data_IF_728630600601
#
_entry.id   IF_728630600601
#
_cell.length_a   1.000
_cell.length_b   1.000
_cell.length_c   1.000
_cell.angle_alpha   90.00
_cell.angle_beta   90.00
_cell.angle_gamma   90.00
#
_symmetry.space_group_name_H-M   'P 1'
#
loop_
_entity.id
_entity.type
_entity.pdbx_description
1 polymer ?
#
# COMPACT_ATOMS: atom_id res chain seq x y z
N UNK A 1 -22.48 -13.05 -14.05
CA UNK A 1 -21.25 -12.22 -14.20
C UNK A 1 -20.20 -12.54 -13.28
N UNK A 2 -19.03 -12.54 -13.33
CA UNK A 2 -18.09 -12.75 -12.74
C UNK A 2 -17.12 -11.10 -12.75
N UNK A 3 -16.88 -10.92 -11.55
CA UNK A 3 -16.19 -9.73 -11.29
C UNK A 3 -14.76 -9.80 -11.50
N UNK A 4 -14.33 -8.96 -12.27
CA UNK A 4 -12.78 -8.66 -12.94
C UNK A 4 -12.02 -7.99 -11.70
N UNK A 5 -10.51 -8.35 -11.99
CA UNK A 5 -9.85 -7.87 -10.67
C UNK A 5 -8.86 -6.74 -11.45
N UNK A 6 -8.27 -5.84 -10.90
CA UNK A 6 -7.67 -4.65 -11.17
C UNK A 6 -6.06 -6.15 -12.07
N UNK A 7 -5.34 -7.41 -11.28
CA UNK A 7 -4.90 -8.00 -11.57
C UNK A 7 -5.42 -8.85 -12.99
N UNK A 8 -6.79 -8.17 -13.26
CA UNK A 8 -7.39 -9.69 -14.47
C UNK A 8 -6.71 -9.01 -15.71
N UNK A 9 -6.64 -7.39 -15.73
CA UNK A 9 -6.76 -6.20 -16.53
C UNK A 9 -5.12 -6.41 -16.88
N UNK A 10 -4.18 -6.14 -15.88
CA UNK A 10 -2.89 -6.37 -16.09
C UNK A 10 -2.54 -7.46 -16.88
N UNK A 11 -3.41 -8.98 -16.35
CA UNK A 11 -2.83 -9.76 -16.98
C UNK A 11 -3.12 -9.83 -18.49
N UNK A 12 -4.25 -9.88 -18.68
CA UNK A 12 -4.92 -9.47 -20.58
C UNK A 12 -3.98 -8.13 -21.32
N UNK A 13 -3.68 -7.73 -20.44
CA UNK A 13 -2.77 -6.65 -21.14
C UNK A 13 -1.05 -7.00 -21.62
N UNK A 14 -1.04 -7.85 -20.41
CA UNK A 14 0.40 -8.72 -20.76
C UNK A 14 0.13 -9.56 -21.95
N UNK A 15 -0.58 -10.69 -21.70
CA UNK A 15 -0.94 -11.88 -22.74
C UNK A 15 -2.61 -12.27 -23.01
N UNK A 16 -2.94 -11.61 -23.44
CA UNK A 16 -4.71 -12.50 -23.66
C UNK A 16 -4.95 -13.71 -23.35
N UNK A 17 -4.15 -14.53 -23.97
CA UNK A 17 -3.82 -16.23 -23.87
C UNK A 17 -3.69 -16.49 -22.76
N UNK A 18 -2.75 -16.14 -22.06
CA UNK A 18 -2.37 -16.31 -20.74
C UNK A 18 -3.30 -16.31 -19.56
N UNK A 19 -4.34 -15.12 -19.71
CA UNK A 19 -5.06 -14.62 -19.18
C UNK A 19 -6.50 -15.72 -19.38
N UNK A 20 -6.61 -16.06 -20.52
CA UNK A 20 -8.20 -16.91 -21.12
C UNK A 20 -7.99 -18.10 -20.53
N UNK A 21 -6.61 -18.63 -20.63
CA UNK A 21 -6.24 -19.93 -19.77
C UNK A 21 -6.32 -20.12 -18.25
N UNK A 22 -5.90 -18.68 -17.76
CA UNK A 22 -6.75 -18.32 -15.98
C UNK A 22 -8.00 -18.81 -16.23
N UNK A 23 -8.87 -18.01 -16.65
CA UNK A 23 -10.02 -18.05 -16.65
C UNK A 23 -10.64 -19.68 -16.87
N UNK A 24 -9.85 -20.58 -17.42
CA UNK A 24 -10.49 -22.27 -17.51
C UNK A 24 -9.56 -22.51 -16.19
N UNK A 25 -9.17 -22.14 -15.74
CA UNK A 25 -8.40 -22.80 -13.80
C UNK A 25 -6.99 -23.53 -14.77
N UNK A 26 -6.11 -23.21 -15.72
CA UNK A 26 -5.04 -23.10 -16.33
C UNK A 26 -3.93 -22.92 -15.05
N UNK A 27 -3.70 -23.35 -14.46
CA UNK A 27 -2.19 -23.17 -13.67
C UNK A 27 -1.45 -22.68 -14.51
N UNK A 28 -0.38 -21.39 -14.10
CA UNK A 28 0.49 -20.87 -14.76
C UNK A 28 1.81 -21.87 -14.70
N UNK A 29 2.96 -21.87 -15.31
CA UNK A 29 3.84 -22.50 -14.97
C UNK A 29 5.09 -21.73 -14.41
N UNK A 30 4.69 -20.31 -14.29
CA UNK A 30 5.72 -19.13 -13.63
C UNK A 30 4.87 -19.03 -12.27
N UNK A 31 4.47 -20.49 -11.65
CA UNK A 31 4.18 -20.04 -9.83
C UNK A 31 5.25 -19.17 -9.33
N UNK A 32 6.67 -19.59 -9.78
CA UNK A 32 7.81 -19.04 -8.36
C UNK A 32 7.91 -17.47 -8.62
N UNK A 33 7.85 -16.44 -9.74
CA UNK A 33 8.08 -15.43 -10.11
C UNK A 33 6.78 -14.81 -9.32
N UNK A 34 5.55 -15.78 -9.47
CA UNK A 34 4.12 -15.07 -9.10
C UNK A 34 4.06 -14.97 -7.63
N UNK A 35 5.05 -15.96 -6.66
CA UNK A 35 4.99 -16.25 -5.67
C UNK A 35 6.39 -14.76 -4.69
N UNK A 36 6.76 -14.75 -5.59
CA UNK A 36 8.03 -13.86 -5.19
C UNK A 36 7.31 -12.51 -5.49
N UNK A 37 6.93 -12.22 -6.66
CA UNK A 37 5.99 -10.73 -6.67
C UNK A 37 5.25 -10.89 -5.54
N UNK A 38 4.16 -11.52 -4.92
CA UNK A 38 3.59 -11.40 -4.00
C UNK A 38 4.14 -11.18 -2.59
N UNK A 39 5.41 -11.55 -2.59
CA UNK A 39 6.11 -11.37 -1.08
C UNK A 39 7.00 -10.06 -0.70
N UNK A 40 7.34 -10.15 -2.14
CA UNK A 40 7.88 -8.38 -2.74
C UNK A 40 6.71 -7.37 -2.10
N UNK A 41 5.41 -7.60 -2.79
CA UNK A 41 3.87 -6.60 -2.41
C UNK A 41 3.66 -6.47 -1.49
N UNK A 42 3.98 -7.68 0.05
CA UNK A 42 3.72 -8.15 1.15
C UNK A 42 4.63 -7.06 1.60
N UNK A 43 6.17 -7.16 1.62
CA UNK A 43 7.58 -6.51 1.88
C UNK A 43 7.14 -4.60 1.89
N UNK A 44 6.97 -4.38 0.43
CA UNK A 44 6.43 -3.00 0.12
C UNK A 44 5.20 -2.72 0.60
N UNK A 45 4.04 -3.35 1.31
CA UNK A 45 3.00 -2.94 1.90
C UNK A 45 2.86 -2.93 3.29
N UNK A 46 4.06 -3.58 4.13
CA UNK A 46 4.95 -3.59 5.48
C UNK A 46 5.13 -2.33 5.61
N UNK A 47 6.19 -1.74 4.87
CA UNK A 47 7.29 -0.82 4.86
C UNK A 47 6.12 0.98 4.21
N UNK A 48 5.27 0.58 3.98
CA UNK A 48 4.42 1.82 3.99
C UNK A 48 3.34 2.15 4.92
N UNK A 49 2.79 0.86 5.16
CA UNK A 49 1.82 1.09 6.28
C UNK A 49 2.69 1.57 7.32
N UNK A 50 3.71 1.10 8.39
CA UNK A 50 5.02 1.95 9.19
C UNK A 50 5.15 3.68 8.63
N UNK A 51 5.69 3.51 7.76
CA UNK A 51 5.67 4.65 7.10
C UNK A 51 4.45 5.91 7.26
N UNK A 52 3.72 5.35 7.33
CA UNK A 52 1.83 6.37 6.90
C UNK A 52 1.90 6.27 8.66
N UNK A 53 2.00 5.49 9.79
CA UNK A 53 2.08 5.33 11.25
C UNK A 53 2.91 6.34 11.43
N UNK A 54 4.40 6.29 11.29
CA UNK A 54 5.50 7.14 11.66
C UNK A 54 4.95 8.59 11.08
N UNK A 55 4.37 8.70 9.74
CA UNK A 55 4.14 10.26 9.47
C UNK A 55 3.13 10.96 10.50
N UNK A 56 2.08 9.97 11.04
CA UNK A 56 0.93 10.17 11.29
C UNK A 56 1.48 10.78 13.05
N UNK A 57 2.27 10.16 13.67
CA UNK A 57 3.09 10.26 14.82
C UNK A 57 3.46 11.36 14.72
N UNK A 58 4.67 11.93 13.81
CA UNK A 58 5.60 13.65 13.60
C UNK A 58 4.58 14.21 13.45
N UNK A 59 3.26 14.11 13.18
CA UNK A 59 2.61 15.17 12.72
C UNK A 59 1.95 15.53 14.05
N UNK A 60 1.28 14.46 14.82
CA UNK A 60 0.80 14.72 16.32
C UNK A 60 1.66 15.49 17.42
N UNK A 61 3.02 14.96 17.39
CA UNK A 61 3.99 15.68 18.23
C UNK A 61 4.28 16.88 17.40
N UNK A 62 4.43 17.11 16.29
CA UNK A 62 4.64 18.67 15.82
C UNK A 62 3.66 19.40 15.99
N UNK A 63 2.41 19.22 16.15
CA UNK A 63 0.88 19.96 16.60
C UNK A 63 1.02 19.81 18.19
N UNK A 64 1.17 19.00 19.30
CA UNK A 64 1.65 19.15 20.20
C UNK A 64 2.23 20.46 20.96
N UNK A 65 3.69 20.39 20.09
CA UNK A 65 4.77 21.09 20.06
C UNK A 65 3.97 22.60 19.85
N UNK A 66 3.99 22.61 18.99
CA UNK A 66 3.27 24.05 18.23
C UNK A 66 2.01 24.64 19.34
N UNK A 67 0.89 24.01 19.76
CA UNK A 67 0.22 24.03 20.85
C UNK A 67 0.87 24.49 22.29
N UNK A 68 1.65 23.50 22.51
CA UNK A 68 2.69 24.21 23.99
C UNK A 68 2.87 25.51 23.82
N UNK A 69 4.09 25.51 23.05
CA UNK A 69 4.70 26.81 22.04
C UNK A 69 3.75 27.84 22.48
N UNK A 70 2.56 27.75 21.39
CA UNK A 70 1.72 28.57 21.61
C UNK A 70 0.98 29.16 22.93
N UNK A 71 0.45 27.72 23.58
CA UNK A 71 0.20 28.04 25.36
C UNK A 71 1.16 29.11 26.32
N UNK A 72 2.29 28.50 26.04
CA UNK A 72 3.48 29.52 26.88
C UNK A 72 3.81 31.21 26.12
N UNK A 73 3.87 31.08 24.73
CA UNK A 73 4.22 32.08 24.50
C UNK A 73 2.55 33.75 25.35
N UNK A 74 1.67 32.90 25.18
CA UNK A 74 -0.02 33.38 25.71
C UNK A 74 0.03 33.82 26.95
N UNK A 75 0.85 32.68 27.94
CA UNK A 75 0.91 33.30 29.41
C UNK A 75 1.97 34.35 29.71
N UNK A 76 2.85 34.27 28.75
CA UNK A 76 3.97 35.29 28.64
C UNK A 76 3.24 36.96 28.88
N UNK A 77 2.45 37.16 27.44
CA UNK A 77 2.23 38.67 26.79
C UNK A 77 0.54 39.02 27.88
N UNK A 78 -0.06 38.23 28.23
CA UNK A 78 -1.40 38.22 29.11
C UNK A 78 -0.76 38.65 30.65
#
# INVERSE_FOLDING_TARGET
MRKIRASDIGSYLFCQRAWWYRQQGIESENLADLAGGRELHHQHGRTVLTSGILRFAAYAFLLAALMLTAIKATMQIL
#
